data_IF_547495582515
#
_entry.id   IF_547495582515
#
_cell.length_a   1.000
_cell.length_b   1.000
_cell.length_c   1.000
_cell.angle_alpha   90.00
_cell.angle_beta   90.00
_cell.angle_gamma   90.00
#
_symmetry.space_group_name_H-M   'P 1'
#
loop_
_entity.id
_entity.type
_entity.pdbx_description
1 polymer ?
#
# COMPACT_ATOMS: atom_id res chain seq x y z
N UNK A 1 5.69 41.32 61.36
CA UNK A 1 5.80 42.45 61.40
C UNK A 1 5.97 43.44 60.22
N UNK A 2 5.11 44.05 59.30
CA UNK A 2 4.76 45.73 59.91
C UNK A 2 6.32 46.37 59.27
N UNK A 3 6.44 47.73 58.95
CA UNK A 3 5.45 48.20 58.07
C UNK A 3 6.29 49.45 57.52
N UNK A 4 6.01 49.73 56.22
CA UNK A 4 6.30 51.48 55.66
C UNK A 4 7.13 52.32 55.68
N UNK A 5 7.67 52.62 54.88
CA UNK A 5 7.40 54.07 54.39
C UNK A 5 8.15 54.66 53.17
N UNK A 6 7.37 55.02 51.92
CA UNK A 6 6.54 56.42 51.85
C UNK A 6 7.53 57.34 52.08
N UNK A 7 7.10 58.21 50.42
CA UNK A 7 7.94 59.63 50.46
C UNK A 7 7.36 60.07 48.79
N UNK A 8 6.33 60.99 48.90
CA UNK A 8 6.52 62.01 47.43
C UNK A 8 6.95 63.17 47.79
N UNK A 9 7.71 63.93 47.20
CA UNK A 9 7.73 65.13 46.96
C UNK A 9 7.90 65.86 45.79
N UNK A 10 7.61 66.27 44.57
CA UNK A 10 8.13 67.57 43.71
C UNK A 10 8.02 68.84 44.18
N UNK A 11 8.58 70.11 43.96
CA UNK A 11 8.10 70.61 42.87
C UNK A 11 9.26 71.62 42.45
N UNK A 12 8.94 72.21 40.97
CA UNK A 12 9.96 73.59 40.51
C UNK A 12 10.80 73.68 39.98
N UNK A 13 11.06 74.43 38.65
CA UNK A 13 11.16 75.63 38.36
C UNK A 13 11.07 75.80 36.92
N UNK A 14 10.28 76.93 36.17
CA UNK A 14 10.67 77.41 35.30
C UNK A 14 11.85 77.27 34.00
N UNK A 15 11.32 77.24 32.89
CA UNK A 15 11.85 77.98 31.35
C UNK A 15 11.17 78.13 30.69
N UNK A 16 11.11 79.35 29.68
CA UNK A 16 10.51 79.63 28.70
C UNK A 16 11.22 79.55 27.43
N UNK A 17 10.64 78.63 26.24
CA UNK A 17 11.56 79.29 24.94
C UNK A 17 9.95 79.14 24.35
N UNK A 18 9.47 80.26 23.73
CA UNK A 18 8.37 80.29 22.94
C UNK A 18 8.99 80.06 21.01
N UNK A 19 8.19 79.82 20.11
CA UNK A 19 8.16 79.88 18.73
C UNK A 19 7.36 78.72 17.56
N UNK A 20 6.29 79.61 17.44
CA UNK A 20 5.52 79.23 16.05
C UNK A 20 5.25 77.87 15.99
N UNK A 21 4.02 78.20 14.84
CA UNK A 21 2.86 76.66 14.86
C UNK A 21 2.97 76.74 13.68
N UNK A 22 2.94 74.31 13.34
CA UNK A 22 2.90 73.84 12.18
C UNK A 22 3.57 72.83 12.65
N UNK A 23 2.63 71.62 12.84
CA UNK A 23 3.45 70.48 12.82
C UNK A 23 2.09 69.68 13.00
N UNK A 24 1.01 69.22 11.97
CA UNK A 24 0.17 68.65 12.12
C UNK A 24 0.07 67.59 12.98
N UNK A 25 -0.70 67.87 13.46
CA UNK A 25 -1.30 66.55 14.89
C UNK A 25 -1.71 65.39 14.12
N UNK A 26 -0.61 64.19 14.02
CA UNK A 26 -1.06 62.77 13.13
C UNK A 26 -1.84 62.47 13.56
N UNK A 27 -2.00 62.25 15.28
CA UNK A 27 -3.01 61.83 16.53
C UNK A 27 -4.31 62.04 16.00
N UNK A 28 -5.44 61.57 16.44
CA UNK A 28 -7.14 61.75 16.92
C UNK A 28 -7.28 61.19 17.97
N UNK A 29 -7.44 61.90 19.19
CA UNK A 29 -8.07 61.46 20.15
C UNK A 29 -9.45 60.60 20.39
N UNK A 30 -10.07 59.80 21.46
CA UNK A 30 -11.65 59.03 21.21
C UNK A 30 -11.81 60.09 21.49
N UNK A 31 -11.90 61.12 22.42
CA UNK A 31 -12.73 62.71 22.76
C UNK A 31 -13.15 63.73 21.54
N UNK A 32 -12.07 63.31 20.27
CA UNK A 32 -12.65 63.91 19.34
C UNK A 32 -13.89 63.24 18.67
N UNK A 33 -13.89 61.87 18.99
CA UNK A 33 -14.83 61.30 18.26
C UNK A 33 -15.87 60.52 18.73
N UNK A 34 -16.92 61.00 19.71
CA UNK A 34 -17.98 60.47 20.50
C UNK A 34 -18.76 59.91 19.81
N UNK A 35 -18.92 60.23 18.70
CA UNK A 35 -19.86 59.64 17.68
C UNK A 35 -19.90 58.17 17.48
N UNK A 36 -18.83 57.98 17.42
CA UNK A 36 -18.43 56.57 17.19
C UNK A 36 -18.30 55.78 17.88
N UNK A 37 -19.05 54.48 17.58
CA UNK A 37 -19.29 53.70 18.99
C UNK A 37 -18.04 53.02 18.85
N UNK A 38 -17.94 52.38 20.60
CA UNK A 38 -16.74 51.43 21.02
C UNK A 38 -16.13 50.34 19.84
N UNK A 39 -17.37 49.65 19.34
CA UNK A 39 -16.33 48.77 18.50
C UNK A 39 -16.26 49.39 17.01
N UNK A 40 -16.46 50.72 16.56
CA UNK A 40 -15.97 50.89 15.61
C UNK A 40 -15.14 51.61 15.52
N UNK A 41 -14.39 52.47 16.76
CA UNK A 41 -13.57 53.19 16.77
C UNK A 41 -12.30 52.41 16.78
N UNK A 42 -12.65 50.85 17.75
CA UNK A 42 -11.58 49.75 17.79
C UNK A 42 -11.54 49.91 16.61
N UNK A 43 -12.39 49.38 15.80
CA UNK A 43 -12.10 48.63 14.28
C UNK A 43 -10.99 50.13 13.33
N UNK A 44 -11.46 51.05 13.86
CA UNK A 44 -10.33 52.14 13.20
C UNK A 44 -9.34 51.84 14.06
N UNK A 45 -8.59 52.15 14.85
CA UNK A 45 -7.57 51.46 15.64
C UNK A 45 -6.94 50.54 14.89
N UNK A 46 -7.21 49.18 14.83
CA UNK A 46 -6.89 48.20 13.87
C UNK A 46 -6.70 48.54 12.45
N UNK A 47 -7.68 49.41 11.71
CA UNK A 47 -7.54 49.86 11.03
C UNK A 47 -6.16 50.77 10.36
N UNK A 48 -5.99 51.43 11.43
CA UNK A 48 -4.58 53.01 11.40
C UNK A 48 -3.51 51.80 11.41
N UNK A 49 -3.28 50.55 11.97
CA UNK A 49 -2.56 49.44 11.67
C UNK A 49 -1.83 49.14 10.74
N UNK A 50 -2.91 48.75 9.44
CA UNK A 50 -3.27 48.24 8.09
C UNK A 50 -2.49 49.85 7.18
N UNK A 51 -3.05 51.14 7.45
CA UNK A 51 -3.04 51.97 6.33
C UNK A 51 -2.51 53.20 7.28
N UNK A 52 -1.79 53.32 8.06
CA UNK A 52 -1.38 54.06 8.87
C UNK A 52 -2.30 55.30 10.09
N UNK A 53 -1.19 55.83 10.76
CA UNK A 53 -2.21 56.69 11.69
C UNK A 53 -2.79 57.72 11.11
N UNK A 54 -1.56 58.14 10.62
CA UNK A 54 -1.65 59.90 9.16
C UNK A 54 -3.19 59.85 8.43
N UNK A 55 -3.16 58.23 8.03
CA UNK A 55 -4.41 58.12 6.64
C UNK A 55 -5.66 58.39 7.48
N UNK A 56 -5.45 57.38 8.69
CA UNK A 56 -7.05 57.26 9.32
C UNK A 56 -7.62 58.98 9.88
N UNK A 57 -6.49 59.68 10.51
CA UNK A 57 -6.51 60.57 10.82
C UNK A 57 -7.11 61.74 10.13
N UNK A 58 -6.40 61.48 8.48
CA UNK A 58 -6.52 62.90 7.87
C UNK A 58 -8.01 62.55 7.42
N UNK A 59 -8.70 60.76 7.16
CA UNK A 59 -9.89 60.61 6.79
C UNK A 59 -10.74 61.10 7.90
N UNK A 60 -10.68 61.00 9.44
CA UNK A 60 -11.48 61.43 10.12
C UNK A 60 -11.60 62.91 9.97
N UNK A 61 -10.63 63.84 9.82
CA UNK A 61 -10.99 65.80 9.58
C UNK A 61 -11.86 65.75 8.23
N UNK A 62 -11.62 64.63 7.02
CA UNK A 62 -12.14 65.08 5.95
C UNK A 62 -13.68 64.32 5.40
N UNK A 63 -13.91 63.22 6.03
CA UNK A 63 -15.49 62.92 6.13
C UNK A 63 -16.53 63.33 7.17
N UNK A 64 -17.72 62.89 6.51
CA UNK A 64 -18.44 63.70 7.65
C UNK A 64 -19.20 61.84 8.47
N UNK A 65 -19.29 62.39 9.57
CA UNK A 65 -19.66 61.49 10.57
C UNK A 65 -20.28 60.57 9.86
N UNK A 66 -21.25 60.27 9.25
CA UNK A 66 -22.09 58.67 8.27
C UNK A 66 -20.98 58.57 7.68
N UNK A 67 -20.01 58.42 6.82
CA UNK A 67 -19.33 58.09 5.98
C UNK A 67 -17.93 57.49 6.91
N UNK A 68 -17.57 57.88 7.76
CA UNK A 68 -16.78 57.70 8.82
C UNK A 68 -17.31 56.19 9.14
N UNK A 69 -18.48 56.13 9.95
CA UNK A 69 -19.51 55.07 10.28
C UNK A 69 -19.17 53.59 8.93
N UNK A 70 -19.27 53.75 7.96
CA UNK A 70 -19.07 53.43 6.63
C UNK A 70 -18.20 52.40 6.65
N UNK A 71 -16.85 53.46 6.96
CA UNK A 71 -15.53 53.00 7.11
C UNK A 71 -15.57 52.19 7.77
N UNK A 72 -15.56 52.51 9.03
CA UNK A 72 -15.91 51.26 9.88
C UNK A 72 -16.05 49.92 10.00
N UNK A 73 -17.78 49.96 9.64
CA UNK A 73 -18.64 48.77 9.39
C UNK A 73 -17.71 48.08 8.27
N UNK A 74 -17.30 48.39 7.25
CA UNK A 74 -16.70 48.21 6.07
C UNK A 74 -15.32 47.47 6.40
N UNK A 75 -14.73 48.03 7.14
CA UNK A 75 -13.56 47.32 8.12
C UNK A 75 -13.78 46.20 8.46
N UNK A 76 -14.92 46.34 9.66
CA UNK A 76 -14.96 45.27 10.42
C UNK A 76 -16.01 44.10 9.63
N UNK A 77 -16.85 44.22 8.82
CA UNK A 77 -17.46 43.17 7.88
C UNK A 77 -16.41 42.42 6.83
N UNK A 78 -15.14 43.31 6.76
CA UNK A 78 -13.94 42.63 6.09
C UNK A 78 -13.27 42.00 6.83
N UNK A 79 -12.53 42.70 8.13
CA UNK A 79 -12.53 41.60 9.15
C UNK A 79 -12.98 39.65 9.51
N UNK A 80 -14.49 40.20 9.29
CA UNK A 80 -14.96 39.21 9.99
C UNK A 80 -14.98 37.84 8.85
N UNK A 81 -14.79 38.39 7.08
CA UNK A 81 -15.14 37.75 6.31
C UNK A 81 -13.52 37.21 6.33
N UNK A 82 -12.60 38.13 6.70
CA UNK A 82 -11.41 37.16 6.05
C UNK A 82 -11.23 36.27 7.56
N UNK A 83 -11.54 36.33 8.80
CA UNK A 83 -11.80 35.48 9.75
C UNK A 83 -12.47 34.18 9.73
N UNK A 84 -13.46 34.69 9.02
CA UNK A 84 -14.18 33.08 8.49
C UNK A 84 -14.14 32.51 7.43
N UNK A 85 -12.99 32.89 6.01
CA UNK A 85 -12.63 32.46 4.93
C UNK A 85 -11.14 31.83 6.19
N UNK A 86 -10.53 31.87 6.60
CA UNK A 86 -9.34 31.44 7.46
C UNK A 86 -9.84 29.79 8.81
N UNK A 87 -10.92 30.25 9.20
CA UNK A 87 -12.15 28.93 9.74
C UNK A 87 -12.11 28.13 8.53
N UNK A 88 -12.59 28.66 7.61
CA UNK A 88 -12.80 27.21 6.49
C UNK A 88 -11.49 26.63 6.25
N UNK A 89 -10.75 27.38 5.99
CA UNK A 89 -9.28 26.74 5.93
C UNK A 89 -8.30 26.29 6.97
N UNK A 90 -8.94 26.81 8.41
CA UNK A 90 -7.77 25.69 9.15
C UNK A 90 -8.92 24.96 9.74
N UNK A 91 -9.92 24.12 9.60
CA UNK A 91 -10.50 23.15 9.91
C UNK A 91 -9.19 21.93 9.66
N UNK A 92 -8.49 21.73 11.16
CA UNK A 92 -7.84 20.87 10.98
C UNK A 92 -8.36 19.36 9.76
N UNK A 93 -8.00 19.51 8.79
CA UNK A 93 -8.35 18.15 7.86
C UNK A 93 -7.05 16.78 8.64
N UNK A 94 -7.69 16.50 9.48
CA UNK A 94 -7.04 14.62 9.61
C UNK A 94 -6.84 14.22 8.27
N UNK A 95 -6.07 13.80 7.92
CA UNK A 95 -6.10 13.00 6.56
C UNK A 95 -7.39 12.60 6.43
N UNK A 96 -8.02 12.54 5.73
CA UNK A 96 -9.30 11.89 5.33
C UNK A 96 -8.89 10.21 4.22
N UNK A 97 -8.30 9.48 5.10
CA UNK A 97 -7.45 8.39 5.03
C UNK A 97 -8.90 7.63 4.52
N UNK A 98 -8.77 7.64 2.71
CA UNK A 98 -9.70 7.06 2.20
C UNK A 98 -9.90 5.22 2.08
N UNK A 99 -11.31 5.54 2.97
CA UNK A 99 -11.47 3.98 3.34
C UNK A 99 -11.39 2.92 1.74
N UNK A 100 -10.60 2.03 1.47
CA UNK A 100 -10.54 0.99 0.10
C UNK A 100 -12.01 0.02 0.41
N UNK A 101 -12.71 0.62 -0.88
CA UNK A 101 -13.86 -0.89 -0.64
C UNK A 101 -13.35 -1.80 -1.81
N UNK A 102 -12.91 -2.96 -0.61
CA UNK A 102 -12.58 -4.32 -1.67
C UNK A 102 -13.74 -5.10 -1.67
N UNK A 103 -14.43 -5.65 -2.73
CA UNK A 103 -14.76 -6.44 -2.94
C UNK A 103 -14.45 -7.90 -2.21
N UNK A 104 -15.75 -8.54 -1.97
CA UNK A 104 -15.63 -9.67 -0.71
C UNK A 104 -16.84 -10.60 -1.92
N UNK A 105 -16.32 -11.83 -2.05
CA UNK A 105 -17.26 -12.97 -2.55
C UNK A 105 -18.33 -13.39 -1.63
N UNK A 106 -19.42 -13.58 -2.48
CA UNK A 106 -20.81 -14.22 -1.23
C UNK A 106 -20.42 -15.66 -0.54
N UNK A 107 -20.05 -15.36 0.65
CA UNK A 107 -20.34 -17.22 1.39
C UNK A 107 -22.14 -17.40 1.28
N UNK A 108 -22.14 -18.60 0.75
CA UNK A 108 -23.40 -18.90 0.22
C UNK A 108 -23.27 -20.20 1.61
N UNK A 109 -22.65 -20.83 2.47
CA UNK A 109 -22.68 -22.08 3.15
C UNK A 109 -22.89 -23.03 2.55
N UNK A 110 -22.06 -23.56 1.36
CA UNK A 110 -22.78 -24.96 0.73
C UNK A 110 -21.60 -26.02 1.03
N UNK A 111 -21.47 -27.11 0.99
CA UNK A 111 -20.63 -28.06 2.08
C UNK A 111 -19.25 -28.22 0.57
N UNK A 112 -18.07 -28.13 1.54
CA UNK A 112 -17.00 -27.76 1.03
C UNK A 112 -16.62 -26.35 0.19
N UNK A 113 -17.37 -25.25 0.50
CA UNK A 113 -16.70 -24.26 0.24
C UNK A 113 -15.92 -23.83 1.60
N UNK A 114 -15.01 -23.11 0.87
CA UNK A 114 -13.96 -22.93 2.04
C UNK A 114 -13.90 -21.73 2.86
N UNK A 115 -14.90 -21.90 4.19
CA UNK A 115 -15.22 -20.72 5.28
C UNK A 115 -14.20 -19.52 5.93
N UNK A 116 -12.88 -20.51 6.21
CA UNK A 116 -12.08 -19.85 6.85
C UNK A 116 -11.23 -19.04 5.64
N UNK A 117 -10.75 -19.65 4.36
CA UNK A 117 -10.51 -18.36 3.08
C UNK A 117 -11.58 -17.41 3.19
N UNK A 118 -12.74 -17.52 2.85
CA UNK A 118 -13.90 -16.56 3.24
C UNK A 118 -13.52 -15.19 4.38
N UNK A 119 -13.58 -15.57 5.84
CA UNK A 119 -13.18 -15.17 6.66
C UNK A 119 -11.68 -14.52 6.40
N UNK A 120 -11.00 -15.01 5.76
CA UNK A 120 -9.62 -13.96 5.64
C UNK A 120 -9.79 -13.02 4.49
N UNK A 121 -10.91 -12.95 3.88
CA UNK A 121 -11.04 -12.12 2.58
C UNK A 121 -12.19 -11.01 3.16
N UNK A 122 -12.97 -11.15 4.63
CA UNK A 122 -13.55 -10.62 5.23
C UNK A 122 -13.01 -9.72 6.09
N UNK A 123 -11.93 -10.48 6.65
CA UNK A 123 -11.20 -9.73 7.50
C UNK A 123 -10.26 -8.64 7.19
N UNK A 124 -10.13 -9.08 5.67
CA UNK A 124 -8.85 -7.84 4.83
C UNK A 124 -9.72 -6.95 4.34
N UNK A 125 -11.23 -6.98 4.19
CA UNK A 125 -12.10 -5.69 4.08
C UNK A 125 -12.68 -5.07 4.52
N UNK A 126 -12.77 -5.89 6.50
CA UNK A 126 -13.03 -4.92 7.75
C UNK A 126 -11.31 -3.81 7.75
N UNK A 127 -10.41 -4.59 7.45
CA UNK A 127 -9.66 -3.52 7.47
C UNK A 127 -9.10 -2.51 6.58
N UNK A 128 -9.34 -2.93 5.43
CA UNK A 128 -8.92 -1.77 4.46
C UNK A 128 -10.25 -1.09 4.35
N UNK A 129 -11.10 -1.25 4.64
CA UNK A 129 -11.89 -0.13 5.04
C UNK A 129 -12.58 0.13 6.53
N UNK A 130 -11.50 0.00 7.30
CA UNK A 130 -11.30 0.54 8.78
C UNK A 130 -12.76 0.28 9.65
N UNK A 131 -13.19 -0.43 9.12
CA UNK A 131 -14.48 -0.93 10.14
C UNK A 131 -13.68 -1.05 11.28
N UNK A 132 -13.86 -0.05 12.68
CA UNK A 132 -13.90 -0.49 14.00
C UNK A 132 -15.26 -0.97 14.82
N UNK A 133 -15.57 -0.15 14.47
CA UNK A 133 -17.31 -0.66 15.75
C UNK A 133 -17.51 -2.75 15.76
N UNK A 134 -17.95 -3.37 16.57
CA UNK A 134 -18.12 -4.24 16.48
C UNK A 134 -19.45 -5.17 15.74
N UNK A 135 -20.47 -3.87 15.85
CA UNK A 135 -21.58 -4.47 15.46
C UNK A 135 -21.72 -4.00 13.56
N UNK A 136 -20.62 -3.11 13.47
CA UNK A 136 -20.59 -2.65 12.19
C UNK A 136 -19.58 -3.41 11.20
N UNK A 137 -18.86 -4.56 11.76
CA UNK A 137 -17.78 -5.71 11.89
C UNK A 137 -18.89 -6.69 10.75
N UNK A 138 -20.14 -6.79 12.06
CA UNK A 138 -20.94 -7.77 11.98
C UNK A 138 -21.89 -7.88 11.04
N UNK A 139 -22.06 -6.37 10.92
CA UNK A 139 -23.09 -5.93 9.85
C UNK A 139 -22.33 -6.17 8.50
N UNK A 140 -21.81 -5.60 8.07
CA UNK A 140 -20.70 -5.76 6.62
C UNK A 140 -20.31 -7.39 6.51
N UNK A 141 -20.00 -7.88 7.55
CA UNK A 141 -19.84 -9.62 7.24
C UNK A 141 -21.20 -10.22 6.60
N UNK A 142 -22.20 -10.04 7.80
CA UNK A 142 -23.37 -10.34 7.08
C UNK A 142 -23.69 -10.31 5.75
N UNK A 143 -23.73 -8.92 5.73
CA UNK A 143 -24.13 -8.27 4.23
C UNK A 143 -23.28 -9.19 3.05
N UNK A 144 -21.97 -9.92 3.37
CA UNK A 144 -21.70 -10.59 2.48
C UNK A 144 -21.77 -11.95 2.53
N UNK A 145 -22.86 -12.42 3.29
CA UNK A 145 -23.40 -13.72 3.38
C UNK A 145 -24.48 -13.65 2.22
N UNK A 146 -24.42 -15.10 1.61
CA UNK A 146 -25.45 -15.63 0.43
C UNK A 146 -26.33 -16.52 1.02
N UNK A 147 -27.26 -17.10 0.56
CA UNK A 147 -27.85 -18.45 0.57
C UNK A 147 -28.34 -19.15 1.55
N UNK A 148 -27.98 -20.22 1.84
CA UNK A 148 -27.81 -20.85 3.44
C UNK A 148 -26.93 -20.13 4.60
N UNK A 149 -25.98 -19.75 4.21
CA UNK A 149 -25.39 -18.85 5.53
C UNK A 149 -26.18 -17.41 5.64
N UNK A 150 -26.90 -16.71 4.77
CA UNK A 150 -27.16 -15.58 4.63
C UNK A 150 -28.95 -15.99 5.83
N UNK A 151 -29.58 -17.19 5.06
CA UNK A 151 -30.79 -17.21 5.90
C UNK A 151 -30.55 -18.12 7.02
N UNK A 152 -29.45 -18.46 7.51
CA UNK A 152 -28.86 -18.93 8.60
C UNK A 152 -28.67 -17.49 9.51
N UNK A 153 -28.18 -16.83 9.41
CA UNK A 153 -27.41 -15.92 10.34
C UNK A 153 -28.52 -14.62 10.42
N UNK A 154 -29.69 -14.25 9.43
CA UNK A 154 -30.78 -14.00 9.97
C UNK A 154 -31.95 -14.27 10.60
N UNK A 155 -31.84 -15.82 10.51
CA UNK A 155 -32.56 -16.08 11.15
C UNK A 155 -32.48 -16.36 12.70
N UNK A 156 -31.60 -16.63 13.13
CA UNK A 156 -30.82 -16.34 14.12
C UNK A 156 -30.73 -14.75 14.69
N UNK A 157 -31.09 -13.44 14.02
CA UNK A 157 -31.28 -12.51 14.19
C UNK A 157 -32.47 -12.09 14.65
N UNK A 158 -33.22 -12.85 13.83
CA UNK A 158 -35.17 -12.39 14.26
C UNK A 158 -35.32 -13.34 15.91
N UNK A 159 -34.95 -14.39 16.31
CA UNK A 159 -35.05 -15.07 17.10
C UNK A 159 -33.93 -14.08 18.33
N UNK A 160 -32.82 -13.64 18.20
CA UNK A 160 -31.89 -12.52 18.91
C UNK A 160 -31.74 -11.36 18.52
N UNK A 161 -31.99 -10.30 18.78
CA UNK A 161 -31.54 -9.28 18.21
C UNK A 161 -29.74 -9.03 18.26
N UNK A 162 -29.53 -9.26 19.78
CA UNK A 162 -27.89 -9.75 20.26
C UNK A 162 -27.25 -10.84 20.15
N UNK A 163 -27.65 -11.79 19.50
CA UNK A 163 -26.85 -13.14 19.26
C UNK A 163 -25.55 -13.08 18.57
N UNK A 164 -25.28 -11.61 17.84
CA UNK A 164 -23.45 -11.40 17.06
C UNK A 164 -23.06 -10.01 17.95
N UNK A 165 -22.80 -10.29 19.34
CA UNK A 165 -22.57 -9.51 20.36
C UNK A 165 -21.06 -8.83 19.91
N UNK A 166 -20.58 -9.33 18.83
CA UNK A 166 -19.49 -9.20 18.62
C UNK A 166 -18.79 -9.79 17.41
N UNK A 167 -17.90 -9.60 16.30
CA UNK A 167 -17.23 -10.17 15.67
C UNK A 167 -17.38 -11.34 15.26
N UNK A 168 -16.05 -11.39 16.67
CA UNK A 168 -15.14 -12.96 17.02
C UNK A 168 -16.21 -14.00 17.35
N UNK A 169 -17.45 -13.68 18.31
CA UNK A 169 -18.87 -14.02 18.30
C UNK A 169 -19.54 -14.52 17.06
N UNK A 170 -19.18 -13.70 15.95
CA UNK A 170 -19.99 -14.41 14.92
C UNK A 170 -19.13 -15.42 14.36
N UNK A 171 -17.55 -14.96 14.42
CA UNK A 171 -17.19 -16.22 13.20
C UNK A 171 -17.10 -17.04 14.12
N UNK A 172 -17.02 -17.55 15.35
CA UNK A 172 -16.93 -18.88 15.83
C UNK A 172 -18.46 -19.37 16.10
N UNK A 173 -19.39 -19.00 15.76
CA UNK A 173 -20.91 -18.96 15.67
C UNK A 173 -21.29 -19.81 14.26
N UNK A 174 -20.61 -18.90 13.24
CA UNK A 174 -20.74 -19.48 11.71
C UNK A 174 -19.71 -20.49 11.24
N UNK A 175 -18.76 -20.63 12.41
CA UNK A 175 -18.12 -22.04 12.01
C UNK A 175 -18.84 -22.83 12.55
N UNK A 176 -18.85 -23.50 13.84
CA UNK A 176 -20.06 -24.03 14.90
C UNK A 176 -21.25 -24.20 13.43
N UNK A 177 -22.01 -23.57 12.71
CA UNK A 177 -22.97 -23.38 12.17
C UNK A 177 -22.31 -24.39 10.52
N UNK A 178 -21.20 -23.88 10.08
CA UNK A 178 -21.37 -24.28 8.50
C UNK A 178 -19.62 -25.26 8.55
N UNK A 179 -18.55 -25.51 9.26
CA UNK A 179 -18.36 -26.28 9.38
C UNK A 179 -18.38 -27.44 9.46
N UNK A 180 -17.62 -28.76 9.26
CA UNK A 180 -17.83 -30.37 9.12
C UNK A 180 -17.95 -30.27 11.03
N UNK A 181 -18.80 -31.33 11.27
CA UNK A 181 -18.24 -32.14 13.00
C UNK A 181 -16.31 -32.62 12.63
N UNK A 182 -16.12 -32.19 13.62
CA UNK A 182 -14.35 -32.72 13.74
C UNK A 182 -13.36 -32.03 12.21
N UNK A 183 -13.79 -31.21 11.75
CA UNK A 183 -13.11 -30.77 10.43
C UNK A 183 -11.58 -30.76 10.49
N UNK A 184 -11.16 -30.25 11.56
CA UNK A 184 -9.94 -30.07 12.41
C UNK A 184 -9.03 -31.80 12.02
N UNK A 185 -10.27 -32.83 12.89
CA UNK A 185 -9.14 -34.24 12.54
C UNK A 185 -9.58 -33.99 11.04
N UNK A 186 -10.49 -34.41 10.32
CA UNK A 186 -10.44 -34.81 8.80
C UNK A 186 -9.67 -34.03 8.46
N UNK A 187 -8.65 -32.64 8.47
CA UNK A 187 -8.68 -31.96 7.58
C UNK A 187 -7.00 -32.39 8.05
N UNK A 188 -6.20 -32.60 8.93
CA UNK A 188 -5.34 -33.64 9.76
C UNK A 188 -5.25 -35.32 9.06
N UNK A 189 -6.26 -35.84 8.93
CA UNK A 189 -6.08 -37.15 8.49
C UNK A 189 -5.90 -36.56 6.90
N UNK A 190 -6.57 -36.14 6.43
CA UNK A 190 -6.34 -35.77 5.22
C UNK A 190 -4.88 -35.43 4.67
N UNK A 191 -4.93 -34.17 5.61
CA UNK A 191 -2.87 -33.79 5.23
C UNK A 191 -2.40 -35.24 5.06
N UNK A 192 -2.19 -36.50 6.25
CA UNK A 192 -1.41 -37.37 6.42
C UNK A 192 -1.21 -38.25 5.38
N UNK A 193 -2.52 -38.25 4.96
CA UNK A 193 -3.22 -39.33 3.84
C UNK A 193 -2.53 -38.72 2.28
N UNK A 194 -1.98 -36.94 2.13
CA UNK A 194 -1.90 -36.16 1.31
C UNK A 194 -1.21 -36.99 0.59
N UNK A 195 -1.55 -37.08 -0.95
CA UNK A 195 -1.03 -37.31 -2.45
C UNK A 195 -0.82 -36.14 -3.27
N UNK A 196 0.08 -36.02 -4.38
CA UNK A 196 0.10 -35.50 -5.41
C UNK A 196 -1.06 -35.92 -6.53
N UNK A 197 -1.08 -36.99 -6.87
CA UNK A 197 -2.28 -37.86 -7.54
C UNK A 197 -2.24 -37.31 -8.96
N UNK A 198 -2.95 -36.79 -9.81
CA UNK A 198 -3.31 -36.46 -11.25
C UNK A 198 -2.21 -35.01 -11.17
N UNK A 199 -2.48 -34.51 -9.86
CA UNK A 199 -2.46 -32.14 -10.26
C UNK A 199 -0.81 -32.39 -10.14
N UNK A 200 -0.52 -31.06 -10.78
CA UNK A 200 0.89 -30.42 -11.08
C UNK A 200 0.98 -29.89 -9.41
N UNK A 201 2.34 -29.90 -9.25
CA UNK A 201 2.78 -29.40 -7.80
C UNK A 201 2.47 -27.98 -7.43
N UNK A 202 1.74 -26.92 -8.25
CA UNK A 202 0.90 -25.77 -7.76
C UNK A 202 0.09 -26.13 -6.88
N UNK A 203 -0.96 -27.15 -7.71
CA UNK A 203 -2.20 -27.37 -7.13
C UNK A 203 -2.27 -28.55 -5.99
N UNK A 204 -0.88 -29.39 -6.04
CA UNK A 204 -0.72 -29.78 -4.98
C UNK A 204 -0.22 -29.16 -3.69
N UNK A 205 0.77 -27.92 -4.08
CA UNK A 205 1.36 -27.49 -2.94
C UNK A 205 -0.30 -26.26 -2.32
N UNK A 206 -0.96 -26.04 -2.95
CA UNK A 206 -1.92 -25.70 -2.47
C UNK A 206 -3.10 -26.01 -1.82
N UNK A 207 -3.27 -27.31 -1.72
CA UNK A 207 -3.81 -28.47 -1.15
C UNK A 207 -3.40 -28.82 0.33
N UNK A 208 -1.89 -29.07 -0.10
CA UNK A 208 -1.06 -28.70 1.23
C UNK A 208 -1.25 -27.43 2.32
N UNK A 209 -1.09 -26.60 1.93
CA UNK A 209 -1.72 -25.36 2.77
C UNK A 209 -2.80 -25.03 3.13
N UNK A 210 -3.60 -25.86 2.45
CA UNK A 210 -5.29 -25.45 2.55
C UNK A 210 -5.50 -26.16 4.18
N UNK A 211 -5.39 -27.48 4.20
CA UNK A 211 -5.25 -28.68 4.92
C UNK A 211 -4.51 -28.35 5.89
N UNK A 212 -3.41 -27.79 6.23
CA UNK A 212 -2.66 -27.46 7.55
C UNK A 212 -3.19 -25.96 8.12
N UNK A 213 -3.90 -24.87 6.98
CA UNK A 213 -4.60 -23.96 7.52
C UNK A 213 -5.56 -24.16 8.74
N UNK A 214 -6.42 -25.49 8.34
CA UNK A 214 -7.62 -25.79 8.81
C UNK A 214 -7.27 -26.47 10.14
N UNK A 215 -5.90 -26.81 10.42
CA UNK A 215 -5.49 -27.21 12.24
C UNK A 215 -5.00 -25.92 12.89
N UNK A 216 -5.85 -25.89 13.68
CA UNK A 216 -5.66 -24.69 14.78
C UNK A 216 -5.35 -24.82 15.84
N UNK A 217 -5.91 -25.79 16.33
CA UNK A 217 -5.96 -25.83 17.80
C UNK A 217 -4.89 -26.15 17.99
N UNK A 218 -4.25 -27.20 17.29
CA UNK A 218 -2.70 -28.08 17.90
C UNK A 218 -2.25 -28.30 16.52
N UNK A 219 -1.50 -27.72 16.09
CA UNK A 219 -0.60 -28.09 14.71
C UNK A 219 0.27 -28.76 14.65
N UNK A 220 0.09 -29.00 13.50
CA UNK A 220 1.19 -30.23 12.96
C UNK A 220 3.09 -29.66 13.27
N UNK A 221 3.59 -30.54 13.59
CA UNK A 221 4.99 -29.77 13.77
C UNK A 221 5.63 -29.69 12.18
N UNK A 222 6.88 -28.68 12.15
CA UNK A 222 7.19 -28.52 10.64
C UNK A 222 7.83 -30.15 10.33
N UNK A 223 8.40 -30.79 11.22
CA UNK A 223 9.02 -31.95 9.96
C UNK A 223 8.00 -32.64 9.35
N UNK A 224 6.81 -33.26 10.40
CA UNK A 224 5.93 -34.08 9.92
C UNK A 224 4.86 -33.75 8.74
N UNK A 225 4.83 -32.04 8.66
CA UNK A 225 4.59 -31.31 7.83
C UNK A 225 5.75 -31.67 6.66
N UNK A 226 6.82 -31.30 6.29
CA UNK A 226 8.00 -31.52 5.31
C UNK A 226 8.19 -32.81 4.82
N UNK A 227 7.81 -34.01 5.55
CA UNK A 227 7.90 -35.55 5.54
C UNK A 227 6.71 -35.85 4.49
N UNK A 228 5.30 -35.67 4.82
CA UNK A 228 4.06 -35.87 4.98
C UNK A 228 4.16 -35.25 3.36
N UNK A 229 4.29 -34.06 3.19
CA UNK A 229 4.52 -33.23 1.84
C UNK A 229 5.46 -33.76 0.68
N UNK A 230 6.33 -34.60 1.57
CA UNK A 230 7.48 -34.85 0.53
C UNK A 230 7.11 -36.30 0.10
N UNK A 231 6.98 -37.18 0.75
CA UNK A 231 6.18 -38.54 0.85
C UNK A 231 4.93 -38.78 -0.22
N UNK A 232 4.29 -37.43 0.05
CA UNK A 232 3.07 -37.40 -1.07
C UNK A 232 3.24 -37.02 -2.43
N UNK A 233 4.76 -36.33 -2.94
CA UNK A 233 4.62 -36.24 -3.96
C UNK A 233 5.39 -37.01 -5.08
N UNK A 234 4.47 -37.37 -6.74
CA UNK A 234 5.09 -38.17 -7.26
C UNK A 234 6.20 -38.37 -7.40
N UNK A 235 6.55 -39.51 -7.73
CA UNK A 235 8.38 -40.00 -7.67
C UNK A 235 8.72 -39.13 -9.22
N UNK A 236 10.29 -38.77 -8.57
CA UNK A 236 10.58 -38.14 -10.11
C UNK A 236 11.39 -37.31 -9.57
N UNK A 237 12.03 -36.15 -10.68
CA UNK A 237 12.98 -35.23 -10.36
C UNK A 237 12.87 -33.95 -9.09
N UNK A 238 11.33 -33.79 -8.67
CA UNK A 238 11.34 -32.81 -7.79
C UNK A 238 11.13 -33.52 -6.60
N UNK A 239 10.88 -34.37 -6.56
CA UNK A 239 10.99 -35.18 -5.26
C UNK A 239 11.99 -35.94 -4.83
N UNK A 240 13.03 -36.72 -6.06
CA UNK A 240 14.85 -36.30 -6.05
C UNK A 240 15.29 -35.26 -5.27
N UNK A 241 14.96 -33.89 -5.74
CA UNK A 241 15.70 -32.85 -5.23
C UNK A 241 14.71 -32.84 -4.06
N UNK A 242 14.04 -32.37 -3.61
CA UNK A 242 14.10 -32.03 -2.18
C UNK A 242 14.32 -33.24 -1.19
N UNK A 243 14.46 -34.85 -1.25
CA UNK A 243 15.07 -35.64 -0.06
C UNK A 243 16.56 -35.34 -0.27
N UNK A 244 17.05 -34.55 -1.54
CA UNK A 244 18.41 -34.33 -1.21
C UNK A 244 18.30 -32.77 -0.12
N UNK A 245 17.81 -32.17 -0.44
CA UNK A 245 17.87 -31.00 0.29
C UNK A 245 17.49 -30.82 1.73
N UNK A 246 16.65 -31.33 2.18
CA UNK A 246 16.01 -31.39 3.43
C UNK A 246 15.76 -30.35 3.77
N UNK A 247 14.29 -29.87 3.22
CA UNK A 247 14.11 -28.48 4.05
C UNK A 247 13.26 -28.73 5.14
N UNK A 248 13.58 -27.36 5.84
CA UNK A 248 13.32 -27.44 7.32
C UNK A 248 11.69 -26.98 7.52
N UNK A 249 10.89 -26.56 6.83
CA UNK A 249 9.85 -26.58 6.89
C UNK A 249 9.02 -26.62 5.40
N UNK A 250 7.31 -26.63 5.95
CA UNK A 250 6.80 -27.12 4.38
C UNK A 250 6.93 -25.58 3.32
N UNK A 251 6.78 -24.68 3.66
CA UNK A 251 7.04 -23.60 2.90
C UNK A 251 8.19 -23.67 2.20
N UNK A 252 9.51 -23.67 2.63
CA UNK A 252 10.48 -24.12 1.98
C UNK A 252 10.67 -25.33 1.03
N UNK A 253 9.92 -26.64 1.51
CA UNK A 253 9.75 -27.52 0.39
C UNK A 253 8.54 -27.19 -0.40
N UNK A 254 8.06 -26.28 -0.86
CA UNK A 254 6.65 -25.93 -2.07
C UNK A 254 8.02 -24.89 -2.68
N UNK A 255 8.61 -23.94 -1.87
CA UNK A 255 8.88 -23.05 -2.86
C UNK A 255 10.11 -24.28 -3.38
N UNK A 256 11.08 -25.03 -3.07
CA UNK A 256 12.17 -25.98 -3.83
C UNK A 256 11.32 -26.96 -4.66
N UNK A 257 10.22 -27.06 -4.33
CA UNK A 257 9.69 -28.22 -5.28
C UNK A 257 8.86 -27.16 -6.41
N UNK A 258 8.12 -26.41 -6.75
CA UNK A 258 7.89 -25.09 -7.59
C UNK A 258 8.92 -24.72 -8.17
N UNK A 259 10.08 -24.43 -7.66
CA UNK A 259 11.52 -23.95 -8.50
C UNK A 259 11.97 -25.16 -9.17
N UNK A 260 12.09 -26.77 -8.69
CA UNK A 260 12.74 -27.56 -10.05
C UNK A 260 11.12 -27.73 -10.61
N UNK A 261 9.97 -28.06 -10.55
CA UNK A 261 9.35 -27.75 -11.42
C UNK A 261 9.46 -26.97 -12.65
N UNK A 262 10.12 -25.98 -12.28
CA UNK A 262 10.31 -24.63 -12.96
C UNK A 262 11.20 -25.05 -13.99
N UNK A 263 12.40 -25.24 -13.52
CA UNK A 263 13.59 -25.70 -14.32
C UNK A 263 13.57 -26.60 -15.06
N UNK A 264 12.67 -27.82 -14.32
CA UNK A 264 12.80 -29.00 -15.54
C UNK A 264 11.62 -28.70 -16.48
N UNK A 265 10.55 -27.38 -16.25
CA UNK A 265 10.32 -27.57 -17.87
C UNK A 265 10.71 -26.83 -18.73
N UNK A 266 11.65 -25.98 -18.19
CA UNK A 266 12.95 -24.76 -18.73
C UNK A 266 13.61 -26.10 -19.92
N UNK A 267 14.07 -27.06 -18.60
CA UNK A 267 15.22 -28.10 -19.08
C UNK A 267 14.57 -28.62 -20.66
N UNK A 268 13.67 -29.04 -20.73
CA UNK A 268 12.33 -29.64 -21.79
C UNK A 268 12.00 -28.97 -23.11
N UNK A 269 11.86 -27.92 -22.62
CA UNK A 269 11.50 -26.55 -23.72
C UNK A 269 13.05 -26.63 -24.77
N UNK A 270 14.11 -26.47 -24.12
CA UNK A 270 15.64 -26.46 -24.69
C UNK A 270 16.12 -27.54 -25.38
N UNK A 271 15.75 -29.54 -24.85
CA UNK A 271 15.78 -30.28 -25.48
C UNK A 271 14.57 -30.31 -27.23
N UNK A 272 13.83 -30.02 -27.07
CA UNK A 272 12.73 -29.59 -27.93
C UNK A 272 13.21 -28.93 -28.89
N UNK A 273 14.32 -28.03 -28.95
CA UNK A 273 14.68 -27.31 -30.25
C UNK A 273 15.30 -28.38 -31.29
N UNK A 274 15.45 -28.32 -32.53
CA UNK A 274 15.40 -30.12 -33.52
C UNK A 274 17.08 -29.49 -33.50
N UNK A 275 17.53 -30.69 -33.23
CA UNK A 275 19.06 -30.81 -33.37
C UNK A 275 19.30 -30.59 -34.94
N UNK A 276 19.74 -29.22 -35.05
CA UNK A 276 20.46 -28.96 -36.55
C UNK A 276 21.04 -30.52 -36.97
N UNK A 277 20.51 -31.28 -37.71
CA UNK A 277 21.28 -32.65 -38.20
C UNK A 277 22.58 -32.24 -38.35
N UNK A 278 23.52 -32.87 -37.37
CA UNK A 278 25.25 -32.57 -37.57
C UNK A 278 25.62 -33.75 -38.91
N UNK A 279 25.24 -33.29 -40.33
CA UNK A 279 25.61 -33.52 -41.28
C UNK A 279 27.15 -34.87 -40.78
N UNK A 280 26.70 -36.10 -40.92
CA UNK A 280 27.48 -36.83 -40.71
C UNK A 280 28.29 -37.16 -41.75
N UNK A 281 29.13 -36.52 -41.89
CA UNK A 281 30.37 -36.38 -43.31
C UNK A 281 31.09 -38.42 -42.86
N UNK A 282 30.10 -38.37 -44.21
CA UNK A 282 30.47 -39.88 -44.28
C UNK A 282 31.91 -40.15 -45.00
N UNK A 283 32.92 -40.35 -44.43
CA UNK A 283 34.21 -40.92 -44.89
C UNK A 283 34.27 -42.01 -45.77
N UNK A 284 34.40 -41.69 -47.00
CA UNK A 284 35.06 -42.54 -48.14
C UNK A 284 35.80 -43.25 -47.79
N UNK A 285 35.85 -44.72 -47.61
CA UNK A 285 37.25 -45.66 -47.59
C UNK A 285 38.09 -45.81 -49.09
N UNK A 286 38.80 -45.20 -48.84
CA UNK A 286 39.66 -44.85 -49.89
C UNK A 286 40.73 -43.69 -50.48
N UNK A 287 41.55 -43.32 -49.58
CA UNK A 287 42.78 -42.63 -49.94
C UNK A 287 43.78 -43.14 -48.62
N UNK A 288 44.84 -43.55 -49.18
CA UNK A 288 46.47 -43.90 -48.08
C UNK A 288 47.00 -42.52 -49.06
N UNK A 289 47.42 -41.88 -47.33
CA UNK A 289 48.16 -41.08 -47.75
C UNK A 289 48.81 -40.84 -45.76
N UNK A 290 49.73 -41.00 -45.96
CA UNK A 290 50.39 -41.12 -44.19
C UNK A 290 51.29 -40.03 -44.37
N UNK A 291 51.11 -39.62 -43.29
CA UNK A 291 52.07 -38.57 -42.54
C UNK A 291 51.73 -38.61 -40.98
N UNK A 292 53.32 -39.27 -40.46
CA UNK A 292 53.70 -39.04 -38.93
C UNK A 292 52.67 -38.93 -38.01
N UNK A 293 53.00 -39.53 -36.95
CA UNK A 293 52.95 -39.00 -35.72
C UNK A 293 53.99 -38.33 -34.82
N UNK A 294 53.79 -37.13 -34.52
CA UNK A 294 54.59 -36.55 -33.49
C UNK A 294 53.89 -36.42 -32.08
N UNK A 295 55.12 -37.15 -31.67
CA UNK A 295 55.07 -37.94 -30.18
C UNK A 295 54.45 -36.59 -29.08
N UNK A 296 54.11 -36.41 -27.98
CA UNK A 296 53.90 -36.02 -26.78
C UNK A 296 55.45 -35.15 -25.75
N UNK A 297 55.51 -34.04 -25.60
CA UNK A 297 56.22 -33.23 -24.88
C UNK A 297 55.33 -31.91 -23.89
N UNK A 298 55.73 -31.79 -22.27
CA UNK A 298 54.65 -31.35 -21.87
C UNK A 298 55.26 -29.58 -22.10
N UNK A 299 54.88 -28.47 -21.23
CA UNK A 299 54.36 -27.70 -20.43
C UNK A 299 53.38 -26.50 -20.30
N UNK A 300 53.21 -26.24 -19.07
CA UNK A 300 52.24 -25.69 -18.24
C UNK A 300 52.43 -24.22 -18.26
N UNK A 301 51.08 -23.63 -17.89
CA UNK A 301 50.89 -22.31 -16.83
C UNK A 301 51.72 -21.28 -17.60
N UNK A 302 50.93 -19.88 -17.94
CA UNK A 302 50.00 -18.48 -16.90
C UNK A 302 49.60 -17.29 -17.53
N UNK A 303 48.61 -17.16 -17.21
CA UNK A 303 48.14 -15.82 -16.32
C UNK A 303 48.53 -14.62 -17.40
N UNK A 304 47.49 -13.85 -17.65
CA UNK A 304 46.93 -12.49 -17.46
C UNK A 304 46.31 -11.46 -18.50
N UNK A 305 45.62 -11.08 -17.96
CA UNK A 305 44.85 -9.36 -17.67
C UNK A 305 44.34 -8.67 -19.05
N UNK A 306 43.00 -8.42 -18.75
CA UNK A 306 42.39 -7.56 -19.19
C UNK A 306 42.30 -6.57 -20.43
N UNK A 307 40.49 -6.51 -20.69
CA UNK A 307 40.05 -5.87 -21.37
C UNK A 307 40.22 -4.14 -21.28
N UNK A 308 39.87 -2.92 -22.18
CA UNK A 308 38.64 -2.80 -22.48
C UNK A 308 38.40 -1.80 -23.55
N UNK A 309 37.62 -1.53 -24.01
CA UNK A 309 37.05 -0.34 -24.76
C UNK A 309 36.79 0.06 -26.30
N UNK A 310 35.92 0.19 -26.91
CA UNK A 310 34.49 0.87 -27.04
C UNK A 310 35.03 1.66 -28.39
N UNK A 311 34.43 1.44 -29.00
CA UNK A 311 33.54 2.83 -30.32
C UNK A 311 32.95 2.19 -31.44
N UNK A 312 31.29 2.02 -31.72
CA UNK A 312 30.76 2.93 -32.44
C UNK A 312 30.57 3.59 -33.85
N UNK A 313 29.29 3.02 -34.22
CA UNK A 313 28.85 3.38 -35.71
C UNK A 313 29.35 2.84 -37.17
N UNK A 314 28.92 2.31 -38.08
CA UNK A 314 28.09 3.11 -39.17
C UNK A 314 27.02 1.88 -39.72
N UNK A 315 25.49 2.26 -39.97
CA UNK A 315 25.03 1.86 -41.27
C UNK A 315 25.60 2.49 -42.40
N UNK A 316 25.58 1.60 -43.78
CA UNK A 316 25.14 1.98 -44.80
C UNK A 316 25.58 0.88 -46.03
N UNK A 317 24.55 0.22 -46.13
CA UNK A 317 23.85 -0.12 -47.35
C UNK A 317 24.82 -0.17 -48.85
N UNK A 318 24.72 -1.06 -49.85
CA UNK A 318 24.84 -1.21 -50.92
C UNK A 318 23.55 -2.53 -51.49
N UNK A 319 22.41 -1.94 -52.08
CA UNK A 319 21.26 -2.61 -52.56
C UNK A 319 21.61 -2.49 -54.46
N UNK A 320 21.63 -3.75 -54.85
CA UNK A 320 21.08 -3.76 -56.57
C UNK A 320 22.19 -3.18 -57.36
N UNK A 321 22.06 -3.75 -58.82
CA UNK A 321 20.97 -4.84 -58.96
C UNK A 321 21.26 -5.80 -59.90
N UNK A 322 20.57 -6.51 -60.10
CA UNK A 322 20.11 -7.63 -61.35
C UNK A 322 20.65 -8.75 -61.60
N UNK A 323 19.74 -9.56 -61.33
CA UNK A 323 19.42 -10.59 -62.46
C UNK A 323 17.70 -11.56 -62.47
N UNK A 324 17.27 -11.34 -63.26
CA UNK A 324 15.98 -11.55 -63.36
C UNK A 324 14.87 -13.21 -63.14
N UNK A 325 14.33 -13.43 -62.53
CA UNK A 325 12.98 -14.44 -62.64
C UNK A 325 13.25 -15.89 -63.51
N UNK A 326 13.04 -17.09 -62.50
CA UNK A 326 11.76 -18.30 -63.31
C UNK A 326 11.40 -18.53 -62.19
N UNK A 327 10.10 -18.46 -61.71
CA UNK A 327 9.25 -19.11 -60.70
C UNK A 327 9.39 -20.33 -62.13
N UNK A 328 9.21 -21.65 -61.43
CA UNK A 328 7.98 -22.38 -62.04
C UNK A 328 7.21 -23.19 -60.28
N UNK A 329 5.99 -23.29 -60.26
CA UNK A 329 5.33 -23.73 -59.26
C UNK A 329 5.20 -24.72 -59.89
N UNK A 330 5.15 -26.53 -59.72
CA UNK A 330 4.01 -27.83 -59.18
C UNK A 330 4.36 -27.91 -57.95
#
# INVERSE_FOLDING_TARGET
MKFDTGAEDLPVDASMSTGNPNTGATHVAREDCLHLADPEWEALQRLSTVIGEAAVATMLRTLSPTEQHGVALGFIMKEQRETAARATVSTPSTPRVESLKLHVNSYVGREGEPLLRWLVEVDTAITARRIVDPLSKVAFAMSCLGGRARSWAYGRRLTDPTCFSTYEVFKEELRQAFEPPQNEFRSRAEFLDLQQGKHDVHAYAQRARYLVSNIVTNPIDEATKVVTFMKGLKDGPVKTYLFREYPSTLESAITLAMQEEFSLRQAKLHVNVPHRKCLRARVQPGCTTKRYAIKQGLIACARGKNLPVTTRNALRVHVQPGCTKKRYVI
#
